data_IF_775148507901
#
_entry.id   IF_775148507901
#
_cell.length_a   1.000
_cell.length_b   1.000
_cell.length_c   1.000
_cell.angle_alpha   90.00
_cell.angle_beta   90.00
_cell.angle_gamma   90.00
#
_symmetry.space_group_name_H-M   'P 1'
#
loop_
_entity.id
_entity.type
_entity.pdbx_description
1 polymer ?
#
# COMPACT_ATOMS: atom_id res chain seq x y z
N UNK A 1 35.25 6.66 11.33
CA UNK A 1 34.67 7.21 10.35
C UNK A 1 32.85 7.14 10.70
N UNK A 2 32.11 8.11 11.11
CA UNK A 2 30.81 7.92 11.13
C UNK A 2 30.55 8.06 9.97
N UNK A 3 29.33 7.48 9.46
CA UNK A 3 28.26 7.71 8.27
C UNK A 3 26.82 8.36 8.95
N UNK A 4 26.86 9.90 7.79
CA UNK A 4 25.31 10.32 8.36
C UNK A 4 24.08 9.38 7.79
N UNK A 5 23.04 9.24 8.74
CA UNK A 5 21.86 8.73 8.04
C UNK A 5 21.12 9.47 8.98
N UNK A 6 19.94 9.86 8.19
CA UNK A 6 18.86 10.46 8.64
C UNK A 6 17.17 9.88 8.82
N UNK A 7 17.34 8.95 7.69
CA UNK A 7 16.23 7.63 7.65
C UNK A 7 16.50 6.72 6.66
N UNK A 8 15.41 5.48 7.10
CA UNK A 8 15.85 4.34 6.57
C UNK A 8 13.98 3.59 6.15
N UNK A 9 14.29 3.52 4.68
CA UNK A 9 13.02 3.27 4.00
C UNK A 9 12.44 1.57 4.01
N UNK A 10 11.46 1.22 4.31
CA UNK A 10 11.24 -0.06 4.54
C UNK A 10 10.36 -0.22 3.14
N UNK A 11 11.25 -0.66 1.76
CA UNK A 11 10.83 -1.63 1.14
C UNK A 11 9.56 -2.65 1.01
N UNK A 12 8.75 -3.19 0.18
CA UNK A 12 7.50 -4.00 0.48
C UNK A 12 7.44 -4.57 1.31
N UNK A 13 9.03 -5.45 1.57
CA UNK A 13 9.14 -6.68 2.32
C UNK A 13 7.71 -6.91 3.97
N UNK A 14 8.10 -5.59 4.43
CA UNK A 14 7.53 -5.30 5.99
C UNK A 14 5.75 -5.71 5.56
N UNK A 15 5.17 -6.03 4.55
CA UNK A 15 4.02 -6.07 3.88
C UNK A 15 3.32 -7.51 3.72
N UNK A 16 4.69 -8.42 3.54
CA UNK A 16 4.30 -9.58 2.96
C UNK A 16 3.38 -10.62 3.47
N UNK A 17 2.48 -11.66 2.71
CA UNK A 17 2.19 -12.67 2.75
C UNK A 17 2.61 -13.48 2.10
N UNK A 18 3.44 -14.55 2.41
CA UNK A 18 3.82 -15.58 1.70
C UNK A 18 5.07 -15.12 0.69
N UNK A 19 5.15 -15.00 -0.25
CA UNK A 19 5.96 -14.45 -1.33
C UNK A 19 5.03 -13.27 -2.04
N UNK A 20 4.05 -12.87 -1.68
CA UNK A 20 3.54 -11.64 -2.29
C UNK A 20 3.22 -10.65 -1.51
N UNK A 21 3.44 -9.16 -1.75
CA UNK A 21 3.42 -7.72 -1.32
C UNK A 21 1.56 -6.92 -1.26
N UNK A 22 1.11 -6.85 0.34
CA UNK A 22 -0.01 -6.02 0.57
C UNK A 22 0.08 -4.70 1.19
N UNK A 23 -0.54 -3.90 0.17
CA UNK A 23 -0.41 -2.28 0.77
C UNK A 23 -1.44 -2.30 2.51
N UNK A 24 -1.38 -1.92 3.29
CA UNK A 24 -1.78 -1.96 4.62
C UNK A 24 -1.75 -2.74 5.07
N UNK A 25 -1.54 -4.11 4.75
CA UNK A 25 -0.52 -5.20 5.73
C UNK A 25 0.77 -5.35 5.99
N UNK A 26 0.19 -5.59 7.66
CA UNK A 26 1.81 -5.88 8.26
C UNK A 26 2.45 -7.39 8.82
N UNK A 27 3.41 -7.32 8.18
CA UNK A 27 3.58 -8.96 8.31
C UNK A 27 4.28 -9.12 10.00
N UNK A 28 3.62 -9.32 10.87
CA UNK A 28 3.45 -9.58 12.35
C UNK A 28 4.79 -10.70 12.45
N UNK A 29 5.01 -11.71 11.59
CA UNK A 29 6.38 -12.59 11.99
C UNK A 29 7.69 -12.02 11.74
N UNK A 30 7.96 -10.87 10.70
CA UNK A 30 8.75 -10.32 10.61
C UNK A 30 9.38 -8.94 11.06
N UNK A 31 8.01 -8.63 11.53
CA UNK A 31 7.95 -7.08 12.06
C UNK A 31 6.82 -7.37 13.04
N UNK A 32 6.98 -8.24 14.56
CA UNK A 32 6.80 -8.64 15.31
C UNK A 32 5.66 -7.20 15.95
N UNK A 33 6.42 -6.06 16.20
CA UNK A 33 5.62 -5.08 16.91
C UNK A 33 6.05 -3.59 16.01
N UNK A 34 5.41 -3.37 14.85
CA UNK A 34 5.74 -1.80 14.05
C UNK A 34 5.69 -1.09 15.18
N UNK A 35 4.94 -0.31 16.11
CA UNK A 35 5.42 0.85 16.78
C UNK A 35 6.61 0.21 17.66
N UNK A 36 7.45 -0.45 18.63
CA UNK A 36 8.80 -0.67 19.04
C UNK A 36 9.85 -0.75 17.70
N UNK A 37 9.34 -0.90 16.70
CA UNK A 37 10.42 -0.47 15.58
C UNK A 37 10.46 0.68 15.44
N UNK A 38 9.50 1.25 15.23
CA UNK A 38 9.88 2.88 14.61
C UNK A 38 9.91 3.57 15.67
N UNK A 39 9.68 3.55 17.12
CA UNK A 39 10.68 3.76 18.29
C UNK A 39 12.19 3.78 18.66
N UNK A 40 12.37 2.53 17.92
CA UNK A 40 13.90 2.58 18.03
C UNK A 40 14.37 3.12 17.04
N UNK A 41 13.86 3.14 15.94
CA UNK A 41 14.64 4.20 14.73
C UNK A 41 14.29 5.82 15.26
N UNK A 42 13.82 5.77 15.79
CA UNK A 42 13.59 7.79 16.57
C UNK A 42 14.47 7.54 17.61
N UNK A 43 14.32 6.61 18.50
CA UNK A 43 15.49 6.96 19.32
C UNK A 43 17.10 7.18 19.20
N UNK A 44 17.19 6.28 17.63
CA UNK A 44 18.56 6.54 17.21
C UNK A 44 18.71 7.45 16.35
N UNK A 45 17.99 8.21 16.32
CA UNK A 45 17.94 9.90 15.56
C UNK A 45 17.42 9.55 14.10
N UNK A 46 17.04 8.50 13.44
CA UNK A 46 16.52 8.21 12.30
C UNK A 46 15.08 7.98 11.77
N UNK A 47 14.19 8.47 11.05
CA UNK A 47 12.68 8.31 10.44
C UNK A 47 12.79 7.72 9.39
N UNK A 48 11.13 7.51 9.87
CA UNK A 48 10.95 5.35 8.56
C UNK A 48 10.01 6.36 7.47
N UNK A 49 10.49 5.73 5.80
CA UNK A 49 9.65 5.76 5.12
C UNK A 49 9.03 4.68 4.58
N UNK A 50 7.36 4.31 4.70
CA UNK A 50 7.63 2.70 4.10
C UNK A 50 6.91 2.89 2.72
N UNK A 51 6.94 1.91 1.67
CA UNK A 51 6.86 1.89 0.21
C UNK A 51 5.20 1.22 0.31
N UNK A 52 4.24 1.84 -0.63
CA UNK A 52 2.71 1.64 -0.63
C UNK A 52 2.78 1.63 -1.80
N UNK A 53 1.90 0.70 -2.41
CA UNK A 53 1.47 1.00 -3.82
C UNK A 53 -0.17 0.71 -4.05
N UNK A 54 -0.73 1.65 -4.78
CA UNK A 54 -2.14 2.08 -5.03
C UNK A 54 -3.09 0.83 -5.97
N UNK A 55 -2.52 -0.54 -5.63
CA UNK A 55 -3.47 -1.37 -6.41
C UNK A 55 -3.46 -2.78 -5.18
N UNK A 56 -4.40 -3.21 -5.37
CA UNK A 56 -4.84 -4.75 -4.22
C UNK A 56 -4.77 -5.79 -5.22
N UNK A 57 -3.68 -7.28 -5.13
CA UNK A 57 -4.01 -8.47 -5.82
C UNK A 57 -5.32 -8.89 -5.34
N UNK A 58 -6.00 -9.70 -6.10
CA UNK A 58 -6.93 -10.17 -6.33
C UNK A 58 -7.31 -11.21 -4.89
N UNK A 59 -5.99 -11.64 -4.17
CA UNK A 59 -6.32 -12.06 -3.00
C UNK A 59 -5.76 -11.94 -1.48
N UNK A 60 -5.50 -10.34 -2.21
CA UNK A 60 -5.30 -9.05 -0.63
C UNK A 60 -6.67 -9.15 0.09
N UNK A 61 -6.65 -9.43 1.63
CA UNK A 61 -7.47 -9.32 2.58
C UNK A 61 -8.76 -8.68 2.47
N UNK A 62 -8.72 -7.41 2.13
CA UNK A 62 -9.58 -6.25 1.63
C UNK A 62 -10.41 -6.25 0.55
N UNK A 63 -9.91 -7.06 -0.31
CA UNK A 63 -10.02 -6.71 -2.08
C UNK A 63 -11.52 -6.78 -2.35
N UNK A 64 -12.64 -7.75 -1.71
CA UNK A 64 -13.86 -7.90 -1.70
C UNK A 64 -14.44 -7.06 -1.17
N UNK A 65 -14.01 -6.20 -0.20
CA UNK A 65 -14.71 -5.63 0.50
C UNK A 65 -14.81 -3.84 -0.10
N UNK A 66 -12.99 -3.27 -0.58
CA UNK A 66 -13.11 -2.65 -1.45
C UNK A 66 -13.80 -2.70 -2.72
N UNK A 67 -13.50 -3.88 -3.65
CA UNK A 67 -14.44 -3.68 -4.48
C UNK A 67 -16.59 -3.79 -4.84
N UNK A 68 -16.92 -4.11 -3.12
CA UNK A 68 -18.21 -4.17 -2.73
C UNK A 68 -18.52 -2.29 -2.85
N UNK A 69 -17.51 -2.18 -2.18
CA UNK A 69 -17.63 -0.38 -2.01
C UNK A 69 -17.65 0.16 -3.71
N UNK A 70 -16.77 0.02 -4.43
CA UNK A 70 -16.54 0.37 -5.71
C UNK A 70 -15.63 1.13 -5.87
N UNK A 71 -14.85 1.05 -4.97
CA UNK A 71 -13.34 1.50 -4.70
C UNK A 71 -12.35 1.68 -5.59
N UNK A 72 -12.21 0.47 -6.70
CA UNK A 72 -11.35 0.23 -7.52
C UNK A 72 -11.69 1.22 -9.15
N UNK A 73 -10.95 1.14 -9.87
CA UNK A 73 -10.98 1.37 -11.29
C UNK A 73 -11.83 -0.12 -11.85
N UNK A 74 -12.58 0.99 -12.33
CA UNK A 74 -14.06 -0.34 -12.75
C UNK A 74 -13.53 -0.30 -14.65
N UNK A 75 -13.69 -1.90 -15.13
CA UNK A 75 -13.56 -2.06 -16.80
C UNK A 75 -15.27 -1.78 -17.00
N UNK A 76 -14.73 -0.86 -18.21
CA UNK A 76 -15.42 0.05 -19.39
C UNK A 76 -17.01 -1.14 -19.62
N UNK A 77 -16.78 -2.14 -20.38
CA UNK A 77 -17.44 -3.12 -20.49
C UNK A 77 -18.26 -4.47 -19.41
N UNK A 78 -17.56 -4.83 -18.37
CA UNK A 78 -18.18 -5.73 -17.23
C UNK A 78 -18.53 -4.53 -16.16
N UNK A 79 -17.98 -3.35 -15.76
CA UNK A 79 -18.44 -3.28 -14.10
C UNK A 79 -17.40 -3.36 -13.42
N UNK A 80 -16.98 -4.40 -13.86
CA UNK A 80 -16.12 -4.76 -12.51
C UNK A 80 -14.72 -4.45 -12.67
N UNK A 81 -14.06 -4.37 -11.10
CA UNK A 81 -12.50 -3.97 -10.87
C UNK A 81 -11.64 -4.16 -12.04
N UNK A 82 -11.10 -3.21 -13.00
CA UNK A 82 -10.31 -3.44 -13.94
C UNK A 82 -9.34 -4.28 -13.13
N UNK A 83 -8.49 -5.61 -14.27
CA UNK A 83 -7.28 -6.45 -14.04
C UNK A 83 -6.09 -5.90 -14.72
N UNK A 84 -5.06 -6.00 -14.04
CA UNK A 84 -3.96 -5.63 -14.66
C UNK A 84 -2.90 -6.89 -14.33
N UNK A 85 -1.65 -6.83 -14.80
CA UNK A 85 -0.55 -7.25 -14.44
C UNK A 85 0.15 -6.47 -13.66
N UNK A 86 0.37 -6.87 -11.94
CA UNK A 86 1.17 -6.50 -10.86
C UNK A 86 2.25 -7.18 -10.63
N UNK A 87 3.69 -7.09 -10.86
CA UNK A 87 4.51 -7.66 -10.11
C UNK A 87 4.54 -9.09 -9.74
N UNK A 88 3.45 -9.23 -8.43
CA UNK A 88 3.39 -10.62 -7.68
C UNK A 88 2.23 -10.95 -8.57
N UNK A 89 1.34 -10.52 -8.98
CA UNK A 89 0.30 -11.09 -9.46
C UNK A 89 -0.74 -10.37 -10.42
N UNK A 90 -1.64 -10.90 -10.91
CA UNK A 90 -2.89 -9.89 -11.27
C UNK A 90 -3.58 -8.74 -9.73
N UNK A 91 -3.84 -7.91 -9.94
CA UNK A 91 -4.79 -6.85 -9.28
C UNK A 91 -5.22 -5.86 -9.95
N UNK A 92 -5.83 -5.10 -9.21
CA UNK A 92 -6.70 -4.14 -8.92
C UNK A 92 -6.67 -2.33 -8.72
N UNK A 93 -5.98 -1.34 -9.32
CA UNK A 93 -6.03 -0.13 -8.84
C UNK A 93 -7.04 0.74 -8.61
N UNK A 94 -7.10 1.34 -7.59
CA UNK A 94 -7.89 2.28 -6.61
C UNK A 94 -8.08 3.50 -7.35
N UNK A 95 -8.99 3.35 -8.00
CA UNK A 95 -9.87 4.94 -8.31
C UNK A 95 -9.85 6.22 -7.33
N UNK A 96 -8.70 6.97 -7.64
CA UNK A 96 -8.71 8.24 -6.69
C UNK A 96 -9.49 9.43 -7.15
N UNK A 97 -10.03 8.97 -8.50
CA UNK A 97 -11.15 10.40 -9.10
C UNK A 97 -12.38 10.43 -7.96
N UNK A 98 -12.49 9.12 -7.16
CA UNK A 98 -13.59 8.88 -6.39
C UNK A 98 -12.99 9.43 -5.10
N UNK A 99 -13.61 10.36 -4.13
CA UNK A 99 -13.84 10.95 -2.80
C UNK A 99 -13.31 9.87 -2.04
N UNK A 100 -14.65 8.81 -2.30
CA UNK A 100 -14.34 7.92 -1.30
C UNK A 100 -13.33 6.68 -0.76
N UNK A 101 -12.61 6.86 -2.28
CA UNK A 101 -11.29 5.86 -2.42
C UNK A 101 -10.30 6.83 -1.83
N UNK A 102 -10.35 8.12 -1.85
CA UNK A 102 -9.18 9.40 -1.42
C UNK A 102 -9.58 9.04 0.13
N UNK A 103 -10.76 9.20 0.65
CA UNK A 103 -10.90 8.26 1.90
C UNK A 103 -10.62 7.46 2.78
N UNK A 104 -10.88 6.23 1.99
CA UNK A 104 -10.47 5.11 1.98
C UNK A 104 -8.84 4.77 2.65
N UNK A 105 -7.87 5.45 1.43
CA UNK A 105 -6.55 5.59 1.27
C UNK A 105 -6.09 6.69 2.50
N UNK A 106 -6.47 7.25 2.88
CA UNK A 106 -6.18 8.20 3.95
C UNK A 106 -6.37 7.75 5.33
N UNK A 107 -7.60 6.66 5.59
CA UNK A 107 -7.35 6.18 6.70
C UNK A 107 -6.46 5.25 6.91
N UNK A 108 -6.31 4.09 5.77
CA UNK A 108 -5.20 3.31 5.60
C UNK A 108 -3.58 3.76 6.04
N UNK A 109 -3.39 5.23 5.26
CA UNK A 109 -2.17 5.81 5.23
C UNK A 109 -1.84 5.83 6.85
N UNK A 110 -3.09 6.82 7.33
CA UNK A 110 -3.06 7.07 8.56
C UNK A 110 -2.99 5.77 9.80
N UNK A 111 -3.83 5.05 9.82
CA UNK A 111 -3.68 3.64 11.01
C UNK A 111 -3.05 2.88 10.55
N UNK A 112 -2.65 2.56 9.52
CA UNK A 112 -1.52 1.83 9.22
C UNK A 112 -0.05 2.23 8.85
N UNK A 113 0.30 3.43 9.22
CA UNK A 113 1.42 3.58 9.17
C UNK A 113 1.89 4.71 9.85
N UNK A 114 1.18 6.20 9.73
CA UNK A 114 1.44 7.46 10.48
C UNK A 114 0.79 7.22 11.99
N UNK A 115 -0.03 6.47 12.30
CA UNK A 115 -0.26 6.27 13.86
C UNK A 115 1.00 4.94 14.67
N UNK A 116 1.34 4.26 13.32
CA UNK A 116 2.41 3.43 14.00
C UNK A 116 3.95 4.00 13.94
N UNK A 117 4.15 5.13 13.87
CA UNK A 117 5.41 5.79 13.94
C UNK A 117 5.94 6.21 12.71
N UNK A 118 5.30 6.00 11.51
CA UNK A 118 6.03 6.40 9.86
C UNK A 118 6.32 7.49 9.75
N UNK A 119 7.08 7.62 9.21
CA UNK A 119 7.06 9.18 8.94
C UNK A 119 6.85 10.03 7.78
N UNK A 120 6.78 9.07 7.19
CA UNK A 120 6.57 9.56 5.48
C UNK A 120 6.28 8.05 4.51
N UNK A 121 4.86 8.11 3.50
CA UNK A 121 5.04 7.12 2.50
C UNK A 121 5.46 7.43 0.98
N UNK A 122 6.58 6.26 0.46
CA UNK A 122 7.02 6.40 -0.66
C UNK A 122 5.86 5.50 -1.24
N UNK A 123 4.89 6.34 -2.29
CA UNK A 123 4.11 5.62 -3.29
C UNK A 123 4.72 5.10 -4.57
N UNK A 124 4.39 3.86 -4.55
CA UNK A 124 5.44 3.30 -5.80
C UNK A 124 4.50 2.71 -6.93
N UNK A 125 4.88 2.30 -8.08
CA UNK A 125 4.08 1.60 -9.57
C UNK A 125 2.27 1.92 -9.39
N UNK A 126 2.81 3.31 -9.74
CA UNK A 126 1.45 4.66 -9.97
C UNK A 126 1.31 4.51 -11.36
N UNK A 127 2.21 4.09 -11.90
CA UNK A 127 2.04 4.68 -13.99
C UNK A 127 0.66 3.90 -14.21
N UNK A 128 0.03 3.10 -12.91
CA UNK A 128 -1.41 2.71 -14.05
C UNK A 128 -1.17 1.69 -15.23
N UNK A 129 -0.55 0.73 -15.37
CA UNK A 129 -0.73 -0.13 -17.20
C UNK A 129 -2.13 -0.82 -16.94
N UNK A 130 -3.08 0.30 -16.96
CA UNK A 130 -4.80 -0.06 -17.82
C UNK A 130 -4.39 0.24 -18.61
N UNK A 131 -4.86 -0.71 -19.68
CA UNK A 131 -4.92 -0.35 -21.20
C UNK A 131 -6.29 0.07 -21.67
N UNK A 132 -7.40 0.20 -21.05
CA UNK A 132 -8.86 0.42 -21.37
C UNK A 132 -9.07 1.53 -21.20
N UNK A 133 -9.19 2.45 -22.44
CA UNK A 133 -8.83 3.98 -22.69
C UNK A 133 -10.15 4.28 -21.97
N UNK A 134 -11.89 3.33 -21.74
CA UNK A 134 -12.60 3.99 -21.27
C UNK A 134 -13.37 3.67 -19.99
N UNK A 135 -11.83 3.02 -19.28
CA UNK A 135 -12.25 2.49 -17.91
C UNK A 135 -12.10 4.20 -16.90
N UNK A 136 -12.94 3.40 -16.12
CA UNK A 136 -13.88 4.68 -15.41
C UNK A 136 -13.80 4.34 -13.42
#
# INVERSE_FOLDING_TARGET
MRIPCDSFQLSSGYTSINNKRYVFNWNYDKVPNPNALSAAFHDAGLRLAANIKPCLLQDHPQYAQVAEQGLFIQDSETGQPERSSFWDDEGSHLDFTNPATIAWWQEGVTRQLLEKGIDSTWNDNNEYEVWDGEAR
#
